data_IF_210140012577
#
_entry.id   IF_210140012577
#
_cell.length_a   1.000
_cell.length_b   1.000
_cell.length_c   1.000
_cell.angle_alpha   90.00
_cell.angle_beta   90.00
_cell.angle_gamma   90.00
#
_symmetry.space_group_name_H-M   'P 1'
#
loop_
_entity.id
_entity.type
_entity.pdbx_description
1 polymer ?
#
# COMPACT_ATOMS: atom_id res chain seq x y z
N UNK A 1 -52.54 -17.76 18.70
CA UNK A 1 -53.78 -17.09 19.20
C UNK A 1 -53.46 -15.39 19.05
N UNK A 2 -53.41 -14.95 17.67
CA UNK A 2 -54.96 -14.73 17.17
C UNK A 2 -56.16 -13.74 18.24
N UNK A 3 -55.39 -12.40 18.43
CA UNK A 3 -57.04 -11.63 18.53
C UNK A 3 -56.94 -10.24 18.03
N UNK A 4 -57.76 -9.95 16.98
CA UNK A 4 -58.29 -9.09 16.37
C UNK A 4 -58.93 -8.44 17.55
N UNK A 5 -58.97 -6.99 17.25
CA UNK A 5 -60.90 -6.25 17.24
C UNK A 5 -60.35 -4.91 16.78
N UNK A 6 -61.65 -4.98 15.77
CA UNK A 6 -62.20 -4.24 14.67
C UNK A 6 -63.61 -3.46 15.47
N UNK A 7 -63.36 -1.69 15.50
CA UNK A 7 -64.49 -1.00 15.87
C UNK A 7 -64.62 0.11 14.89
N UNK A 8 -65.72 0.19 14.33
CA UNK A 8 -66.26 1.00 13.37
C UNK A 8 -67.03 2.08 14.15
N UNK A 9 -67.29 3.18 13.22
CA UNK A 9 -68.21 3.91 13.29
C UNK A 9 -68.30 5.98 13.98
N UNK A 10 -67.74 6.84 13.58
CA UNK A 10 -68.89 7.50 12.26
C UNK A 10 -69.53 8.94 12.80
N UNK A 11 -69.13 9.92 12.23
CA UNK A 11 -69.46 11.22 12.84
C UNK A 11 -69.26 12.15 12.38
N UNK A 12 -69.59 12.97 11.31
CA UNK A 12 -69.51 14.54 10.67
C UNK A 12 -69.61 15.75 11.11
N UNK A 13 -68.55 16.66 11.10
CA UNK A 13 -69.38 17.89 10.36
C UNK A 13 -68.38 19.08 9.90
N UNK A 14 -68.07 19.54 9.22
CA UNK A 14 -67.42 20.61 8.60
C UNK A 14 -66.42 21.66 8.76
N UNK A 15 -65.76 22.30 8.22
CA UNK A 15 -65.55 23.69 7.50
C UNK A 15 -64.20 23.93 6.62
N UNK A 16 -64.90 24.42 5.84
CA UNK A 16 -64.05 25.29 5.18
C UNK A 16 -62.68 25.97 4.68
N UNK A 17 -61.56 25.82 4.00
CA UNK A 17 -60.99 26.97 3.76
C UNK A 17 -60.24 26.63 2.44
N UNK A 18 -60.47 27.51 1.49
CA UNK A 18 -59.40 27.14 -0.07
C UNK A 18 -57.81 27.39 0.35
N UNK A 19 -57.22 26.57 -0.31
CA UNK A 19 -55.98 27.31 -0.74
C UNK A 19 -55.31 26.41 -2.22
N UNK A 20 -55.38 26.69 -3.31
CA UNK A 20 -55.03 26.67 -4.59
C UNK A 20 -53.58 26.07 -4.70
N UNK A 21 -53.38 24.15 -4.71
CA UNK A 21 -52.40 24.21 -4.87
C UNK A 21 -51.54 24.35 -7.18
N UNK A 22 -50.24 24.45 -7.45
CA UNK A 22 -49.92 24.41 -8.55
C UNK A 22 -49.79 23.70 -8.91
N UNK A 23 -50.34 23.00 -10.59
CA UNK A 23 -49.84 22.06 -11.34
C UNK A 23 -48.79 21.63 -11.59
N UNK A 24 -47.57 21.31 -11.09
CA UNK A 24 -46.63 20.51 -11.85
C UNK A 24 -46.73 19.59 -12.61
N UNK A 25 -45.80 20.18 -13.84
CA UNK A 25 -45.98 19.45 -15.12
C UNK A 25 -44.57 18.54 -15.06
N UNK A 26 -44.59 17.59 -15.64
CA UNK A 26 -43.40 16.60 -15.48
C UNK A 26 -42.40 17.13 -16.60
N UNK A 27 -41.65 17.31 -15.82
CA UNK A 27 -39.97 17.52 -16.53
C UNK A 27 -39.63 16.53 -17.27
N UNK A 28 -38.82 16.70 -18.47
CA UNK A 28 -39.03 15.92 -19.80
C UNK A 28 -37.06 15.51 -19.33
N UNK A 29 -37.06 13.97 -19.44
CA UNK A 29 -35.55 13.18 -18.79
C UNK A 29 -34.47 13.70 -19.75
N UNK A 30 -33.71 13.86 -19.49
CA UNK A 30 -32.31 14.56 -20.23
C UNK A 30 -31.75 12.92 -20.38
N UNK A 31 -31.29 12.62 -21.61
CA UNK A 31 -30.61 11.18 -21.67
C UNK A 31 -29.21 11.52 -21.04
N UNK A 32 -29.26 10.63 -20.02
CA UNK A 32 -27.90 10.18 -19.51
C UNK A 32 -27.20 9.34 -19.73
N UNK A 33 -25.69 9.79 -20.46
CA UNK A 33 -24.94 9.15 -20.66
C UNK A 33 -24.23 8.23 -20.12
N UNK A 34 -25.04 6.59 -20.43
CA UNK A 34 -24.33 6.05 -19.52
C UNK A 34 -22.53 5.26 -19.66
N UNK A 35 -21.77 6.27 -19.23
CA UNK A 35 -20.44 5.65 -19.05
C UNK A 35 -20.01 4.11 -18.91
N UNK A 36 -20.31 3.60 -19.38
CA UNK A 36 -20.25 1.66 -19.13
C UNK A 36 -18.83 1.73 -18.86
N UNK A 37 -18.72 1.85 -17.25
CA UNK A 37 -17.56 0.99 -16.78
C UNK A 37 -17.60 -0.42 -16.84
N UNK A 38 -16.49 -0.57 -17.47
CA UNK A 38 -15.89 -2.40 -17.78
C UNK A 38 -15.87 -2.74 -16.99
N UNK A 39 -16.65 -3.86 -16.06
CA UNK A 39 -16.60 -4.50 -15.25
C UNK A 39 -14.88 -5.55 -14.98
N UNK A 40 -14.62 -5.38 -13.98
CA UNK A 40 -13.48 -5.99 -13.94
C UNK A 40 -13.82 -7.29 -14.33
N UNK A 41 -12.98 -8.48 -14.32
CA UNK A 41 -13.04 -10.16 -15.01
C UNK A 41 -12.56 -10.58 -13.47
N UNK A 42 -13.37 -11.50 -13.31
CA UNK A 42 -12.63 -12.08 -12.04
C UNK A 42 -12.76 -13.74 -11.85
N UNK A 43 -11.97 -14.21 -11.79
CA UNK A 43 -11.70 -15.96 -11.74
C UNK A 43 -11.44 -16.37 -9.93
N UNK A 44 -12.29 -17.26 -9.66
CA UNK A 44 -11.60 -17.90 -8.83
C UNK A 44 -11.78 -19.32 -8.44
N UNK A 45 -10.57 -19.69 -7.88
CA UNK A 45 -9.83 -20.70 -7.87
C UNK A 45 -10.31 -21.73 -5.70
N UNK A 46 -10.72 -22.69 -5.70
CA UNK A 46 -10.47 -23.49 -4.44
C UNK A 46 -10.52 -25.28 -5.13
N UNK A 47 -8.91 -25.10 -4.16
CA UNK A 47 -8.84 -26.94 -4.45
C UNK A 47 -7.57 -27.42 -3.32
N UNK A 48 -7.98 -28.36 -3.00
CA UNK A 48 -7.10 -29.27 -1.79
C UNK A 48 -6.10 -29.90 -1.75
N UNK A 49 -5.00 -29.86 -1.55
CA UNK A 49 -3.45 -30.49 -2.00
C UNK A 49 -3.17 -31.22 -0.75
N UNK A 50 -2.76 -32.60 -0.71
CA UNK A 50 -2.63 -33.63 0.17
C UNK A 50 -0.68 -32.55 0.85
N UNK A 51 -0.76 -32.97 2.15
CA UNK A 51 0.54 -32.31 3.22
C UNK A 51 0.89 -32.68 4.01
N UNK A 52 2.39 -33.24 4.27
CA UNK A 52 2.58 -33.86 6.21
C UNK A 52 1.99 -32.78 6.69
N UNK A 53 2.44 -32.87 8.22
CA UNK A 53 2.26 -32.25 8.89
C UNK A 53 3.53 -30.90 9.14
N UNK A 54 4.59 -31.29 8.81
CA UNK A 54 5.88 -30.69 9.07
C UNK A 54 6.14 -30.23 7.36
N UNK A 55 5.22 -30.47 6.21
CA UNK A 55 5.48 -30.54 5.13
C UNK A 55 6.26 -29.07 4.65
N UNK A 56 7.14 -28.57 3.34
CA UNK A 56 7.69 -27.31 3.03
C UNK A 56 6.54 -26.70 2.50
N UNK A 57 6.19 -25.32 2.55
CA UNK A 57 5.00 -24.51 1.69
C UNK A 57 6.22 -23.43 1.37
N UNK A 58 5.79 -23.80 -0.47
CA UNK A 58 6.73 -22.11 -0.87
C UNK A 58 5.81 -21.09 -1.55
N UNK A 59 5.37 -20.17 -1.07
CA UNK A 59 3.89 -19.18 -2.19
C UNK A 59 4.95 -18.22 -2.98
N UNK A 60 5.02 -17.92 -4.01
CA UNK A 60 5.94 -16.56 -4.75
C UNK A 60 4.40 -16.27 -5.42
N UNK A 61 3.83 -14.17 -5.36
CA UNK A 61 3.29 -13.97 -5.93
C UNK A 61 4.22 -12.38 -6.30
N UNK A 62 3.06 -11.59 -7.05
CA UNK A 62 3.67 -10.38 -7.49
C UNK A 62 3.04 -9.29 -7.27
N UNK A 63 1.47 -9.53 -7.48
CA UNK A 63 0.40 -8.34 -7.15
C UNK A 63 -0.40 -9.35 -6.39
N UNK A 64 -0.88 -8.78 -5.07
CA UNK A 64 -2.09 -9.35 -4.49
C UNK A 64 -1.85 -9.57 -2.80
N UNK A 65 -2.13 -9.68 -2.12
CA UNK A 65 -2.30 -10.31 -0.51
C UNK A 65 -2.34 -11.72 -0.65
N UNK A 66 -1.55 -12.24 0.40
CA UNK A 66 -1.38 -13.63 0.67
C UNK A 66 -1.59 -13.68 2.17
N UNK A 67 -2.90 -14.67 2.38
CA UNK A 67 -2.84 -15.07 3.98
C UNK A 67 -2.78 -16.40 3.98
N UNK A 68 -1.75 -16.39 4.75
CA UNK A 68 -1.80 -18.31 5.68
C UNK A 68 -1.96 -18.01 6.83
N UNK A 69 -3.05 -19.38 6.84
CA UNK A 69 -3.65 -19.40 8.55
C UNK A 69 -3.68 -20.80 8.90
N UNK A 70 -2.62 -21.46 9.65
CA UNK A 70 -2.93 -22.72 10.52
C UNK A 70 -3.87 -23.23 10.81
N UNK A 71 -4.48 -24.42 10.47
CA UNK A 71 -4.71 -25.85 10.74
C UNK A 71 -4.64 -26.96 11.32
N UNK A 72 -5.41 -27.54 11.74
CA UNK A 72 -5.19 -28.89 12.40
C UNK A 72 -5.06 -30.23 11.24
N UNK A 73 -5.26 -29.57 9.77
CA UNK A 73 -5.42 -30.97 9.34
C UNK A 73 -4.53 -31.17 8.37
N UNK A 74 -3.83 -32.54 8.06
CA UNK A 74 -2.59 -32.50 6.70
C UNK A 74 -2.86 -32.71 5.67
N UNK A 75 -3.51 -31.09 5.28
CA UNK A 75 -3.35 -30.93 3.66
C UNK A 75 -3.35 -29.53 4.01
N UNK A 76 -3.29 -29.00 2.38
CA UNK A 76 -3.15 -27.55 1.94
C UNK A 76 -4.31 -27.20 1.51
N UNK A 77 -5.41 -26.00 2.05
CA UNK A 77 -6.25 -25.75 1.05
C UNK A 77 -6.05 -24.51 0.65
N UNK A 78 -5.97 -24.62 -0.97
CA UNK A 78 -5.68 -23.37 -2.06
C UNK A 78 -6.87 -22.86 -2.35
N UNK A 79 -6.54 -21.27 -1.73
CA UNK A 79 -8.12 -20.55 -2.86
C UNK A 79 -7.28 -19.23 -2.99
N UNK A 80 -7.24 -19.02 -4.05
CA UNK A 80 -6.95 -17.82 -4.93
C UNK A 80 -8.07 -16.82 -5.52
N UNK A 81 -8.29 -15.82 -5.76
CA UNK A 81 -9.17 -14.63 -6.92
C UNK A 81 -7.89 -13.73 -7.83
N UNK A 82 -8.25 -14.05 -8.52
CA UNK A 82 -7.33 -13.32 -9.86
C UNK A 82 -9.09 -12.14 -10.03
N UNK A 83 -8.14 -10.91 -10.09
CA UNK A 83 -8.85 -9.37 -10.30
C UNK A 83 -8.06 -8.95 -11.64
N UNK A 84 -8.47 -8.98 -12.90
CA UNK A 84 -7.76 -8.25 -14.44
C UNK A 84 -8.99 -7.12 -14.83
N UNK A 85 -8.68 -6.11 -15.25
CA UNK A 85 -9.32 -5.11 -15.96
C UNK A 85 -9.65 -5.79 -17.32
N UNK A 86 -9.19 -6.98 -18.11
CA UNK A 86 -10.06 -7.20 -19.20
C UNK A 86 -9.58 -9.06 -19.17
N UNK A 87 -9.97 -9.70 -20.26
CA UNK A 87 -10.50 -11.02 -20.25
C UNK A 87 -8.69 -11.73 -20.30
N UNK A 88 -8.39 -10.81 -21.55
CA UNK A 88 -6.78 -11.40 -21.65
C UNK A 88 -5.50 -11.52 -20.79
N UNK A 89 -6.08 -10.54 -20.19
CA UNK A 89 -4.86 -10.09 -19.00
C UNK A 89 -5.34 -11.27 -18.26
N UNK A 90 -6.44 -11.42 -17.80
CA UNK A 90 -6.65 -13.04 -16.55
C UNK A 90 -6.14 -14.00 -17.23
N UNK A 91 -6.02 -14.36 -18.62
CA UNK A 91 -5.78 -15.53 -19.39
C UNK A 91 -4.32 -15.77 -19.18
N UNK A 92 -3.94 -14.39 -19.73
CA UNK A 92 -2.35 -14.23 -19.34
C UNK A 92 -1.23 -15.08 -18.05
N UNK A 93 -2.17 -14.70 -17.19
CA UNK A 93 -2.15 -15.24 -15.79
C UNK A 93 -2.18 -16.43 -15.01
N UNK A 94 -0.96 -17.63 -15.39
CA UNK A 94 -1.03 -18.54 -14.32
C UNK A 94 -0.52 -18.68 -13.35
N UNK A 95 -1.18 -19.99 -12.50
CA UNK A 95 -0.92 -19.93 -11.17
C UNK A 95 -0.24 -21.81 -11.58
N UNK A 96 0.84 -21.42 -11.43
CA UNK A 96 1.94 -23.07 -11.19
C UNK A 96 1.77 -23.64 -9.94
N UNK A 97 1.18 -24.79 -9.81
CA UNK A 97 1.11 -25.03 -8.61
C UNK A 97 1.56 -26.87 -8.68
N UNK A 98 2.62 -27.12 -7.39
CA UNK A 98 3.86 -28.18 -7.55
C UNK A 98 3.04 -28.49 -6.07
N UNK A 99 2.71 -29.81 -6.53
CA UNK A 99 2.09 -30.41 -5.10
C UNK A 99 2.38 -31.93 -4.87
N UNK A 100 3.46 -31.87 -3.58
CA UNK A 100 3.93 -33.67 -3.41
C UNK A 100 3.25 -33.42 -1.75
N UNK A 101 3.53 -34.76 -1.23
CA UNK A 101 3.48 -35.22 0.22
C UNK A 101 4.14 -34.21 1.46
N UNK A 102 4.79 -33.92 1.15
CA UNK A 102 6.52 -33.30 1.76
C UNK A 102 6.80 -31.83 1.61
N UNK A 103 5.97 -31.06 0.22
CA UNK A 103 6.24 -30.08 -0.37
C UNK A 103 4.61 -29.44 -1.43
N UNK A 104 4.60 -28.38 -1.21
CA UNK A 104 3.38 -27.77 -1.64
C UNK A 104 4.48 -26.19 -2.40
N UNK A 105 4.13 -25.90 -3.56
CA UNK A 105 4.69 -24.92 -4.26
C UNK A 105 3.31 -24.10 -4.87
N UNK A 106 3.35 -23.02 -4.61
CA UNK A 106 2.16 -22.01 -5.48
C UNK A 106 3.04 -20.95 -6.09
N UNK A 107 3.07 -20.61 -7.46
CA UNK A 107 3.97 -19.30 -7.96
C UNK A 107 3.14 -18.95 -8.97
N UNK A 108 2.62 -17.62 -8.99
CA UNK A 108 2.36 -17.26 -10.02
C UNK A 108 2.87 -16.00 -11.23
N UNK A 109 3.35 -17.42 -12.24
CA UNK A 109 3.68 -16.42 -13.42
C UNK A 109 2.97 -15.55 -14.44
N UNK A 110 2.79 -14.22 -14.17
CA UNK A 110 2.46 -13.24 -15.00
C UNK A 110 2.95 -12.90 -16.45
N UNK A 111 3.27 -13.82 -17.00
CA UNK A 111 3.22 -14.17 -18.63
C UNK A 111 4.31 -13.37 -19.42
N UNK A 112 3.80 -12.67 -20.16
CA UNK A 112 4.36 -12.02 -21.02
C UNK A 112 4.33 -10.50 -20.16
N UNK A 113 4.19 -10.38 -19.21
CA UNK A 113 3.67 -8.32 -18.48
C UNK A 113 5.38 -7.98 -18.93
N UNK A 114 6.00 -8.66 -18.99
CA UNK A 114 7.53 -8.21 -19.03
C UNK A 114 7.83 -7.75 -20.76
N UNK A 115 7.43 -8.15 -21.84
CA UNK A 115 7.61 -8.51 -22.81
C UNK A 115 6.39 -7.78 -23.48
N UNK A 116 6.81 -6.63 -23.75
CA UNK A 116 5.79 -5.54 -24.78
C UNK A 116 7.38 -4.55 -25.43
N UNK A 117 7.26 -4.16 -26.53
CA UNK A 117 7.73 -3.27 -26.93
C UNK A 117 7.20 -2.04 -27.08
N UNK A 118 6.40 -1.86 -26.87
CA UNK A 118 5.30 -0.52 -26.12
C UNK A 118 5.28 -0.12 -24.67
N UNK A 119 6.27 -0.12 -23.81
CA UNK A 119 5.92 0.08 -22.12
C UNK A 119 4.96 -1.19 -21.57
N UNK A 120 5.57 -0.24 -20.27
CA UNK A 120 4.55 -0.77 -19.18
C UNK A 120 2.81 -0.88 -19.52
N UNK A 121 2.35 -2.41 -19.32
CA UNK A 121 1.12 -2.62 -19.48
C UNK A 121 0.61 -2.08 -18.61
N UNK A 122 -0.26 -0.95 -18.74
CA UNK A 122 -0.99 -0.29 -17.70
C UNK A 122 -2.24 -0.81 -17.73
N UNK A 123 -2.84 -1.60 -16.24
CA UNK A 123 -4.00 -2.44 -16.20
C UNK A 123 -4.00 -2.33 -14.47
N UNK A 124 -4.81 -3.08 -14.02
CA UNK A 124 -5.28 -3.51 -12.61
C UNK A 124 -5.17 -5.19 -13.13
N UNK A 125 -4.29 -5.86 -12.52
CA UNK A 125 -3.91 -7.07 -11.99
C UNK A 125 -3.54 -7.58 -10.82
N UNK A 126 -4.25 -8.27 -10.27
CA UNK A 126 -4.48 -8.41 -9.10
C UNK A 126 -4.69 -10.32 -8.74
N UNK A 127 -3.41 -11.03 -7.45
CA UNK A 127 -3.83 -12.46 -7.45
C UNK A 127 -4.15 -12.21 -5.83
N UNK A 128 -5.00 -12.92 -5.21
CA UNK A 128 -5.37 -12.64 -4.15
C UNK A 128 -5.55 -13.84 -3.37
N UNK A 129 -4.48 -15.00 -2.50
CA UNK A 129 -4.25 -15.55 -1.83
C UNK A 129 -4.51 -16.22 -0.56
N UNK A 130 -5.42 -16.97 -0.49
CA UNK A 130 -5.90 -17.90 0.97
C UNK A 130 -5.60 -19.33 1.08
N UNK A 131 -4.45 -19.50 1.85
CA UNK A 131 -3.98 -20.67 2.05
C UNK A 131 -4.41 -21.40 3.43
N UNK A 132 -4.80 -22.18 3.58
CA UNK A 132 -4.81 -22.86 5.10
C UNK A 132 -4.20 -24.36 4.99
N UNK A 133 -3.04 -24.30 5.94
CA UNK A 133 -1.75 -24.95 5.91
C UNK A 133 -1.68 -25.64 7.44
N UNK A 134 -1.19 -27.17 7.20
CA UNK A 134 -1.13 -28.05 8.67
C UNK A 134 0.29 -26.69 9.72
N UNK A 135 -0.36 -26.74 11.08
CA UNK A 135 -0.10 -26.24 12.03
C UNK A 135 2.07 -26.25 11.89
N UNK A 136 2.41 -27.50 12.05
CA UNK A 136 3.48 -27.64 11.81
C UNK A 136 4.34 -27.80 10.70
N UNK A 137 3.77 -27.09 9.56
CA UNK A 137 4.52 -26.74 8.21
C UNK A 137 5.26 -26.15 8.61
N UNK A 138 6.53 -26.53 7.51
CA UNK A 138 7.42 -25.07 7.29
C UNK A 138 7.19 -24.25 6.41
N UNK A 139 6.78 -22.62 7.00
CA UNK A 139 7.07 -21.89 5.35
C UNK A 139 8.47 -21.39 5.30
N UNK A 140 8.66 -22.01 4.41
CA UNK A 140 10.18 -21.86 3.53
C UNK A 140 10.53 -20.78 3.19
N UNK A 141 9.48 -20.55 2.30
CA UNK A 141 9.40 -18.87 1.58
C UNK A 141 7.92 -18.34 1.25
N UNK A 142 7.53 -17.51 1.88
CA UNK A 142 6.19 -16.70 1.41
C UNK A 142 6.88 -15.06 1.27
N UNK A 143 6.66 -14.93 -0.07
CA UNK A 143 7.20 -14.16 -0.99
C UNK A 143 6.24 -12.86 -1.67
N UNK A 144 5.90 -12.04 -1.34
CA UNK A 144 5.34 -10.81 -2.98
C UNK A 144 6.04 -9.60 -2.84
N UNK A 145 5.67 -9.12 -4.05
CA UNK A 145 6.51 -8.01 -4.65
C UNK A 145 5.40 -6.76 -3.82
N UNK A 146 4.37 -6.49 -4.49
CA UNK A 146 3.52 -6.18 -3.81
C UNK A 146 1.88 -6.19 -3.27
N UNK A 147 1.52 -5.99 -2.24
CA UNK A 147 1.36 -6.58 -1.24
C UNK A 147 1.02 -6.49 0.20
N UNK A 148 0.38 -7.07 0.68
CA UNK A 148 0.77 -7.67 2.23
C UNK A 148 0.48 -9.07 2.31
N UNK A 149 1.28 -9.68 3.23
CA UNK A 149 1.70 -10.78 3.62
C UNK A 149 1.61 -11.16 5.50
N UNK A 150 -0.59 -11.79 5.68
CA UNK A 150 -0.60 -12.38 6.77
C UNK A 150 -0.45 -13.71 7.05
N UNK A 151 0.35 -14.49 8.15
CA UNK A 151 0.60 -15.06 8.60
C UNK A 151 -0.05 -15.54 10.43
N UNK A 152 -0.51 -16.84 10.65
CA UNK A 152 -1.40 -16.85 12.00
C UNK A 152 -1.02 -18.44 12.09
N UNK A 153 -0.93 -18.14 13.59
CA UNK A 153 -0.75 -19.61 13.82
C UNK A 153 0.32 -20.48 14.12
N UNK A 154 1.47 -20.64 13.53
CA UNK A 154 2.36 -21.44 13.11
C UNK A 154 3.16 -21.63 14.29
N UNK A 155 3.98 -23.09 14.39
CA UNK A 155 4.68 -23.07 15.67
C UNK A 155 6.18 -24.03 14.73
N UNK A 156 6.15 -23.56 13.64
CA UNK A 156 7.79 -24.22 13.45
C UNK A 156 8.04 -23.18 12.31
N UNK A 157 9.15 -23.26 11.69
CA UNK A 157 10.35 -22.15 10.71
C UNK A 157 9.04 -21.39 9.58
N UNK A 158 9.31 -20.19 10.13
CA UNK A 158 8.34 -19.23 9.49
C UNK A 158 9.52 -17.89 8.65
N UNK A 159 9.34 -17.75 6.75
CA UNK A 159 9.73 -16.99 6.32
C UNK A 159 9.29 -16.05 5.43
N UNK A 160 8.97 -14.65 5.57
CA UNK A 160 8.36 -13.99 5.11
C UNK A 160 8.84 -12.79 4.75
N UNK A 161 8.48 -12.56 3.58
CA UNK A 161 9.63 -11.66 2.83
C UNK A 161 8.45 -10.91 1.78
N UNK A 162 8.27 -9.73 2.02
CA UNK A 162 7.66 -8.46 0.93
C UNK A 162 8.82 -7.98 0.19
N UNK A 163 8.53 -6.78 -0.84
CA UNK A 163 9.14 -5.44 -1.09
C UNK A 163 8.19 -4.35 -1.04
N UNK A 164 6.76 -4.02 -1.48
CA UNK A 164 6.27 -2.90 -1.04
C UNK A 164 4.84 -3.70 -0.56
N UNK A 165 4.60 -3.52 0.95
CA UNK A 165 3.32 -4.13 1.73
C UNK A 165 4.19 -4.42 3.10
N UNK A 166 3.17 -4.61 3.55
CA UNK A 166 3.14 -5.07 5.22
C UNK A 166 3.26 -6.98 5.34
N UNK A 167 3.93 -7.02 6.59
CA UNK A 167 4.53 -8.50 7.02
C UNK A 167 3.98 -8.61 8.14
N UNK A 168 2.62 -8.81 8.12
CA UNK A 168 1.94 -9.17 9.32
C UNK A 168 1.99 -11.03 9.96
N UNK A 169 2.65 -11.21 11.47
CA UNK A 169 2.73 -12.66 11.96
C UNK A 169 2.06 -12.43 13.07
N UNK A 170 1.25 -13.15 13.41
CA UNK A 170 0.19 -13.54 14.46
C UNK A 170 0.53 -14.72 14.76
N UNK A 171 0.64 -15.17 16.35
CA UNK A 171 0.56 -16.32 17.01
C UNK A 171 1.75 -17.14 16.48
N UNK A 172 2.88 -16.72 16.36
CA UNK A 172 4.17 -17.62 16.11
C UNK A 172 4.78 -18.09 16.87
N UNK A 173 5.02 -19.34 17.08
CA UNK A 173 5.96 -19.91 17.55
C UNK A 173 7.45 -20.95 16.72
N UNK A 174 8.83 -20.74 17.40
CA UNK A 174 9.89 -21.51 16.80
C UNK A 174 10.57 -19.93 16.13
N UNK A 175 11.44 -20.46 15.15
CA UNK A 175 12.67 -19.66 14.26
C UNK A 175 11.66 -18.66 13.31
N UNK A 176 11.98 -17.18 13.32
CA UNK A 176 11.34 -16.56 12.17
C UNK A 176 11.98 -15.57 11.30
N UNK A 177 12.26 -15.85 10.18
CA UNK A 177 12.69 -14.55 9.19
C UNK A 177 11.71 -13.52 8.72
N UNK A 178 11.40 -12.17 8.92
CA UNK A 178 10.20 -11.17 8.18
C UNK A 178 11.13 -10.11 7.93
N UNK A 179 11.01 -10.20 6.19
CA UNK A 179 11.22 -8.76 5.83
C UNK A 179 10.72 -8.14 4.99
N UNK A 180 10.68 -7.00 4.79
CA UNK A 180 10.05 -5.87 3.93
C UNK A 180 11.06 -4.82 3.45
N UNK A 181 10.80 -4.00 2.53
CA UNK A 181 11.82 -3.19 1.79
C UNK A 181 10.83 -2.13 2.37
N UNK A 182 9.42 -1.91 1.79
CA UNK A 182 8.75 -0.61 1.95
C UNK A 182 7.44 -0.98 2.63
N UNK A 183 7.63 -1.17 3.85
CA UNK A 183 6.27 -1.22 4.80
C UNK A 183 6.69 -1.72 6.19
N UNK A 184 5.80 -2.03 6.93
CA UNK A 184 5.44 -2.85 8.44
C UNK A 184 5.92 -3.65 8.71
N UNK A 185 6.53 -4.69 9.79
CA UNK A 185 6.67 -5.56 9.82
C UNK A 185 6.09 -5.81 11.41
N UNK A 186 5.03 -6.00 11.64
CA UNK A 186 4.18 -6.60 12.90
C UNK A 186 4.21 -8.23 13.19
N UNK A 187 5.07 -8.46 14.25
CA UNK A 187 5.59 -9.92 14.71
C UNK A 187 4.75 -10.34 15.98
N UNK A 188 3.39 -11.25 16.25
CA UNK A 188 3.19 -11.18 17.76
C UNK A 188 3.62 -12.89 18.10
N UNK A 189 4.47 -13.01 19.26
CA UNK A 189 4.81 -14.10 19.60
C UNK A 189 4.21 -14.59 20.58
N UNK A 190 3.75 -16.21 20.15
CA UNK A 190 3.01 -16.49 21.59
C UNK A 190 3.74 -16.97 23.22
N UNK A 191 5.13 -17.96 22.53
CA UNK A 191 5.89 -18.36 23.23
C UNK A 191 7.33 -18.32 22.44
N UNK A 192 8.44 -17.98 23.19
CA UNK A 192 9.72 -18.40 22.60
C UNK A 192 10.62 -19.32 23.00
N UNK A 193 10.70 -20.51 22.34
CA UNK A 193 11.39 -21.51 22.47
C UNK A 193 12.58 -21.58 22.30
N UNK A 194 13.67 -22.24 22.89
CA UNK A 194 14.76 -21.85 23.73
C UNK A 194 15.70 -22.26 22.07
N UNK A 195 16.74 -21.98 21.65
CA UNK A 195 17.36 -21.93 20.66
C UNK A 195 16.94 -21.14 19.22
N UNK A 196 15.36 -20.78 19.63
CA UNK A 196 15.44 -20.07 18.39
C UNK A 196 15.65 -18.35 18.06
N UNK A 197 15.62 -18.89 16.73
CA UNK A 197 16.28 -16.83 16.26
C UNK A 197 14.66 -16.67 15.75
N UNK A 198 14.95 -15.24 16.01
CA UNK A 198 14.01 -14.13 15.31
C UNK A 198 14.47 -13.43 14.85
N UNK A 199 14.22 -12.86 13.33
CA UNK A 199 14.65 -11.81 12.67
C UNK A 199 14.19 -10.65 11.86
N UNK A 200 13.49 -9.99 12.36
CA UNK A 200 13.07 -8.67 11.27
C UNK A 200 13.61 -7.83 11.05
N UNK A 201 13.07 -7.55 10.02
CA UNK A 201 14.29 -6.04 8.74
C UNK A 201 13.46 -5.67 8.15
N UNK A 202 13.88 -4.19 7.96
CA UNK A 202 12.95 -3.79 7.36
C UNK A 202 13.77 -1.94 6.42
N UNK A 203 13.74 -2.18 5.42
CA UNK A 203 14.53 -1.13 4.45
C UNK A 203 13.94 0.59 5.15
N UNK A 204 12.30 0.63 4.56
CA UNK A 204 11.78 2.14 5.03
C UNK A 204 10.16 1.47 5.91
N UNK A 205 10.01 1.40 6.93
CA UNK A 205 8.70 1.46 7.83
C UNK A 205 9.25 0.88 9.30
N UNK A 206 8.21 0.44 10.01
CA UNK A 206 8.29 0.17 11.25
C UNK A 206 8.52 -1.60 11.19
N UNK A 207 9.04 -1.74 12.08
CA UNK A 207 9.55 -3.04 12.80
C UNK A 207 8.98 -2.98 14.31
N UNK A 208 7.52 -3.49 14.39
CA UNK A 208 7.06 -3.93 15.72
C UNK A 208 7.10 -5.70 16.16
N UNK A 209 7.81 -6.05 17.38
CA UNK A 209 7.59 -7.05 17.60
C UNK A 209 7.26 -7.27 18.96
N UNK A 210 5.81 -8.29 19.28
CA UNK A 210 5.08 -8.53 20.82
C UNK A 210 6.22 -10.02 21.22
N UNK A 211 6.34 -9.62 22.30
CA UNK A 211 6.72 -10.97 22.99
C UNK A 211 6.23 -11.41 24.24
N UNK A 212 5.79 -12.41 24.85
CA UNK A 212 5.43 -12.47 25.86
C UNK A 212 7.14 -12.27 27.46
N UNK A 213 6.17 -11.50 28.10
CA UNK A 213 6.63 -10.62 29.54
C UNK A 213 8.33 -11.69 30.06
N UNK A 214 7.55 -12.83 30.36
CA UNK A 214 8.65 -13.75 30.91
C UNK A 214 9.71 -14.75 29.87
N UNK A 215 9.82 -13.98 29.02
CA UNK A 215 10.41 -13.90 27.49
C UNK A 215 12.15 -14.22 28.31
N UNK A 216 12.71 -15.20 27.58
CA UNK A 216 14.55 -15.71 27.67
C UNK A 216 14.82 -15.07 26.62
N UNK A 217 15.03 -14.19 26.31
CA UNK A 217 16.20 -13.45 24.91
C UNK A 217 17.28 -12.85 25.25
N UNK A 218 18.31 -12.94 24.31
CA UNK A 218 19.12 -11.59 23.73
C UNK A 218 18.26 -10.63 22.63
N UNK A 219 18.11 -9.60 23.14
CA UNK A 219 17.74 -8.59 22.14
C UNK A 219 18.57 -7.78 21.67
N UNK A 220 18.55 -7.68 20.04
CA UNK A 220 19.27 -6.83 19.51
C UNK A 220 18.61 -5.65 18.51
N UNK A 221 18.54 -4.36 18.34
CA UNK A 221 18.11 -3.80 17.35
C UNK A 221 18.93 -2.97 17.27
N UNK A 222 18.80 -2.71 15.42
CA UNK A 222 19.96 -1.87 14.96
C UNK A 222 18.70 -0.99 13.94
N UNK A 223 19.19 0.70 14.16
CA UNK A 223 18.14 1.58 13.47
C UNK A 223 19.30 2.90 12.62
N UNK A 224 19.30 2.63 11.31
CA UNK A 224 20.02 3.79 10.67
C UNK A 224 19.57 4.81 11.11
N UNK A 225 18.68 5.34 10.87
CA UNK A 225 17.80 6.85 10.94
C UNK A 225 16.14 6.41 11.39
N UNK A 226 16.14 6.29 12.67
CA UNK A 226 14.91 6.31 13.47
C UNK A 226 14.87 6.43 15.06
N UNK A 227 14.28 5.57 15.50
CA UNK A 227 14.19 5.29 17.36
C UNK A 227 13.49 3.82 17.43
N UNK A 228 14.53 3.70 18.44
CA UNK A 228 14.33 2.57 19.03
C UNK A 228 13.61 2.47 20.48
N UNK A 229 11.85 1.52 20.90
CA UNK A 229 11.50 1.71 21.80
C UNK A 229 11.44 0.57 22.49
N UNK A 230 11.22 0.04 23.98
CA UNK A 230 11.17 -1.50 24.16
C UNK A 230 10.20 -1.13 25.43
N UNK A 231 9.69 -2.21 26.05
CA UNK A 231 8.54 -2.06 27.47
C UNK A 231 9.53 -2.54 28.63
N UNK A 232 11.06 -3.69 28.47
CA UNK A 232 11.70 -3.92 28.81
C UNK A 232 12.79 -3.19 30.17
N UNK A 233 12.89 -1.63 29.94
CA UNK A 233 13.50 -0.86 30.43
C UNK A 233 14.91 -0.60 29.59
N UNK A 234 15.33 -1.66 28.92
CA UNK A 234 16.86 -1.55 28.37
C UNK A 234 17.11 -0.25 27.38
N UNK A 235 18.51 -0.02 27.80
CA UNK A 235 18.73 1.38 27.33
C UNK A 235 19.08 1.62 26.00
N UNK A 236 18.82 2.54 25.33
CA UNK A 236 18.98 3.09 23.73
C UNK A 236 19.93 3.69 23.49
N UNK A 237 21.22 3.32 22.96
CA UNK A 237 22.26 4.29 22.91
C UNK A 237 21.64 4.93 21.61
N UNK A 238 22.61 6.14 21.51
CA UNK A 238 22.46 7.29 20.25
C UNK A 238 23.69 7.07 19.75
N UNK A 239 23.88 6.50 18.33
CA UNK A 239 25.42 7.03 17.63
C UNK A 239 25.59 8.41 17.60
N UNK A 240 27.10 8.52 17.36
CA UNK A 240 27.62 10.25 17.44
C UNK A 240 27.29 10.47 16.43
N UNK A 241 26.83 9.81 15.25
CA UNK A 241 26.41 11.15 14.33
C UNK A 241 24.93 10.21 13.47
N UNK A 242 24.97 9.11 13.25
CA UNK A 242 23.85 8.46 12.96
C UNK A 242 23.74 7.42 13.78
N UNK A 243 22.68 6.45 13.56
CA UNK A 243 22.33 5.13 14.07
C UNK A 243 21.71 5.32 15.64
N UNK A 244 20.68 4.23 16.16
CA UNK A 244 20.76 3.95 17.18
C UNK A 244 20.54 2.34 17.45
N UNK A 245 20.81 2.15 18.56
CA UNK A 245 21.25 0.21 19.17
C UNK A 245 21.05 0.47 20.64
N UNK A 246 20.31 -0.52 20.23
CA UNK A 246 19.56 -1.53 21.45
C UNK A 246 20.48 -2.90 21.62
N UNK A 247 21.16 -3.34 23.44
CA UNK A 247 21.52 -4.32 23.00
C UNK A 247 21.43 -4.93 24.63
N UNK A 248 20.71 -5.59 24.68
CA UNK A 248 20.29 -6.65 26.04
C UNK A 248 19.86 -7.57 26.31
N UNK A 249 19.73 -8.16 27.18
CA UNK A 249 19.52 -9.76 27.70
C UNK A 249 18.12 -9.58 28.72
N UNK A 250 17.45 -10.60 27.96
CA UNK A 250 16.46 -11.03 29.30
C UNK A 250 16.07 -12.22 29.65
N UNK A 251 16.22 -12.39 31.28
CA UNK A 251 16.15 -13.55 31.66
C UNK A 251 17.90 -14.46 31.56
N UNK A 252 17.45 -15.25 30.60
CA UNK A 252 18.77 -16.83 30.39
C UNK A 252 19.37 -16.17 29.00
N UNK A 253 18.23 -15.73 28.13
CA UNK A 253 18.86 -15.05 26.50
C UNK A 253 19.24 -16.43 25.78
N UNK A 254 18.12 -17.33 25.58
CA UNK A 254 18.25 -18.45 25.23
C UNK A 254 17.65 -18.11 23.80
N UNK A 255 16.88 -17.26 23.46
CA UNK A 255 16.43 -17.10 21.97
C UNK A 255 17.20 -15.43 21.41
N UNK A 256 17.32 -15.96 20.08
CA UNK A 256 18.16 -14.56 19.54
C UNK A 256 17.40 -13.82 18.94
N UNK A 257 16.39 -12.55 19.06
CA UNK A 257 15.72 -11.70 18.43
C UNK A 257 16.65 -10.36 18.14
N UNK A 258 17.11 -10.27 16.21
CA UNK A 258 17.48 -9.31 15.84
C UNK A 258 15.83 -8.18 15.39
N UNK A 259 16.32 -7.29 15.44
CA UNK A 259 15.68 -5.94 14.90
C UNK A 259 16.57 -4.99 14.10
N UNK A 260 16.49 -4.93 12.46
CA UNK A 260 17.25 -3.92 11.77
C UNK A 260 16.33 -3.18 10.73
N UNK A 261 16.58 -1.80 10.63
CA UNK A 261 16.00 -0.92 10.20
C UNK A 261 16.89 0.01 9.60
N UNK A 262 16.90 0.45 8.13
CA UNK A 262 17.57 1.50 8.33
C UNK A 262 16.89 2.92 8.18
N UNK A 263 15.35 2.83 7.45
CA UNK A 263 14.66 4.09 7.88
C UNK A 263 12.97 3.81 8.75
N UNK A 264 13.26 3.75 9.86
CA UNK A 264 11.92 3.70 10.72
C UNK A 264 12.70 3.46 12.27
N UNK A 265 10.97 3.17 12.88
CA UNK A 265 11.20 2.53 13.91
C UNK A 265 11.07 1.70 14.75
N UNK A 266 12.14 0.47 15.79
CA UNK A 266 11.95 -0.23 16.33
C UNK A 266 11.23 -0.27 17.48
N UNK A 267 10.31 -1.38 17.14
CA UNK A 267 9.78 -1.53 18.79
C UNK A 267 9.53 -2.33 19.48
N UNK A 268 10.00 -3.18 20.55
CA UNK A 268 10.07 -4.23 21.37
C UNK A 268 9.08 -3.93 22.68
N UNK A 269 7.70 -4.68 22.23
CA UNK A 269 6.64 -4.49 23.34
C UNK A 269 6.17 -5.83 24.17
N UNK A 270 6.59 -5.65 25.53
CA UNK A 270 5.66 -6.67 25.73
C UNK A 270 4.30 -7.01 25.67
N UNK A 271 4.16 -8.31 25.67
CA UNK A 271 2.41 -8.66 25.87
C UNK A 271 1.37 -9.02 26.78
N UNK A 272 0.53 -8.06 26.90
CA UNK A 272 -0.60 -7.92 28.42
C UNK A 272 -0.87 -9.28 28.66
N UNK A 273 0.28 -10.05 29.17
CA UNK A 273 0.27 -11.28 29.65
C UNK A 273 -0.12 -11.84 30.96
N UNK A 274 0.01 -10.67 31.67
CA UNK A 274 -0.27 -10.73 33.26
C UNK A 274 0.74 -11.18 34.08
N UNK A 275 1.97 -11.57 33.42
CA UNK A 275 3.31 -12.34 33.44
C UNK A 275 4.21 -11.36 34.36
N UNK A 276 5.23 -11.74 35.26
CA UNK A 276 6.26 -11.48 35.80
C UNK A 276 7.09 -10.94 34.67
N UNK A 277 7.29 -9.59 34.48
CA UNK A 277 8.50 -9.30 33.64
C UNK A 277 10.00 -9.78 34.33
N UNK A 278 10.14 -10.20 32.73
CA UNK A 278 12.14 -11.00 32.91
C UNK A 278 12.94 -9.54 33.12
N UNK A 279 14.39 -10.13 34.32
CA UNK A 279 15.08 -9.23 34.19
C UNK A 279 15.66 -9.04 32.69
N UNK A 280 15.80 -7.67 32.74
CA UNK A 280 16.77 -7.03 31.19
C UNK A 280 18.08 -6.54 31.99
N UNK A 281 19.09 -7.15 31.55
CA UNK A 281 20.72 -6.83 31.50
C UNK A 281 21.24 -5.70 30.41
N UNK A 282 21.48 -4.71 30.36
CA UNK A 282 22.12 -4.16 28.95
C UNK A 282 23.61 -4.78 28.61
N UNK A 283 23.68 -5.11 27.61
CA UNK A 283 24.86 -5.99 27.12
C UNK A 283 25.54 -4.62 26.49
N UNK A 284 25.32 -3.50 26.04
CA UNK A 284 25.85 -2.71 25.38
C UNK A 284 27.21 -2.60 25.84
N UNK A 285 28.44 -2.64 25.00
CA UNK A 285 29.67 -2.42 26.00
C UNK A 285 30.38 -0.48 25.79
N UNK A 286 30.34 -0.17 27.02
CA UNK A 286 30.34 1.16 27.23
C UNK A 286 31.90 1.16 26.36
N UNK A 287 31.81 1.74 24.84
CA UNK A 287 32.97 2.24 24.39
C UNK A 287 32.72 3.82 24.84
N UNK A 288 33.42 3.92 25.71
CA UNK A 288 33.78 5.33 26.19
C UNK A 288 34.14 6.25 25.14
N UNK A 289 34.22 7.38 24.97
CA UNK A 289 33.93 8.99 24.35
C UNK A 289 35.13 9.16 23.97
N UNK A 290 36.18 9.25 22.92
CA UNK A 290 36.61 10.15 22.95
C UNK A 290 38.41 10.13 23.87
N UNK A 291 39.11 9.29 22.50
CA UNK A 291 40.48 9.84 22.37
C UNK A 291 41.05 10.12 20.73
N UNK A 292 41.21 11.33 21.06
CA UNK A 292 42.08 11.84 19.83
C UNK A 292 43.78 11.92 20.16
N UNK A 293 44.05 10.64 19.63
CA UNK A 293 45.68 10.77 18.98
C UNK A 293 45.68 10.26 18.01
N UNK A 294 46.44 11.50 17.59
CA UNK A 294 47.17 11.23 16.53
C UNK A 294 48.59 9.88 16.09
N UNK A 295 48.88 9.75 15.49
CA UNK A 295 49.97 8.76 15.22
C UNK A 295 50.06 7.54 15.96
N UNK A 296 49.84 6.23 15.41
CA UNK A 296 51.04 4.98 15.24
C UNK A 296 50.38 4.04 14.24
N UNK A 297 51.00 4.09 13.17
CA UNK A 297 50.85 2.96 11.91
C UNK A 297 51.03 1.56 13.02
N UNK A 298 49.64 0.54 12.45
CA UNK A 298 49.88 -0.53 12.27
C UNK A 298 48.54 -1.51 11.58
N UNK A 299 49.11 -1.76 11.06
CA UNK A 299 48.02 -2.68 9.89
C UNK A 299 47.46 -3.99 10.89
N UNK A 300 46.16 -4.43 11.30
CA UNK A 300 45.47 -5.65 10.98
C UNK A 300 44.41 -5.43 10.72
N UNK A 301 43.30 -6.16 10.02
CA UNK A 301 42.11 -6.36 9.73
C UNK A 301 41.03 -6.40 11.42
N UNK A 302 40.86 -5.08 11.35
CA UNK A 302 39.22 -5.09 12.16
C UNK A 302 38.84 -3.92 11.34
N UNK A 303 37.79 -4.15 11.03
CA UNK A 303 36.77 -3.06 10.45
C UNK A 303 36.52 -1.80 11.19
N UNK A 304 36.83 -1.16 11.25
CA UNK A 304 36.66 -0.35 12.61
C UNK A 304 35.19 0.84 12.49
N UNK A 305 34.26 0.42 13.01
CA UNK A 305 33.46 0.98 13.39
C UNK A 305 33.52 3.04 12.95
N UNK A 306 34.34 3.28 13.44
CA UNK A 306 34.38 5.20 13.04
C UNK A 306 35.04 5.34 11.59
N UNK A 307 35.34 4.47 11.04
CA UNK A 307 35.74 4.67 9.69
C UNK A 307 34.66 4.96 9.04
N UNK A 308 33.65 3.66 9.00
CA UNK A 308 32.43 3.29 8.39
C UNK A 308 31.64 4.64 9.21
N UNK A 309 31.05 4.98 10.02
CA UNK A 309 30.63 6.46 10.66
C UNK A 309 31.03 7.66 9.81
N UNK A 310 32.31 7.49 9.73
CA UNK A 310 32.87 9.09 9.04
C UNK A 310 32.49 8.77 7.55
N UNK A 311 32.97 7.68 6.74
CA UNK A 311 32.61 7.67 5.64
C UNK A 311 31.06 8.21 5.24
N UNK A 312 30.28 7.34 6.07
CA UNK A 312 28.42 7.17 5.92
C UNK A 312 28.38 9.17 6.43
N UNK A 313 28.69 9.59 7.45
CA UNK A 313 28.81 11.17 7.81
C UNK A 313 29.39 11.79 6.14
N UNK A 314 30.40 11.55 5.56
CA UNK A 314 30.94 12.01 4.77
C UNK A 314 29.85 11.97 3.18
N UNK A 315 29.49 10.53 2.93
CA UNK A 315 28.40 10.13 1.92
C UNK A 315 26.70 10.76 2.24
N UNK A 316 26.63 11.25 3.58
CA UNK A 316 25.28 11.67 3.68
C UNK A 316 25.24 13.35 3.08
N UNK A 317 26.51 14.06 3.99
CA UNK A 317 26.71 15.24 3.61
C UNK A 317 26.60 15.52 1.66
N UNK A 318 27.58 14.72 1.28
CA UNK A 318 27.21 15.26 0.01
C UNK A 318 26.51 14.19 -1.02
N UNK A 319 25.44 13.53 -0.46
CA UNK A 319 24.19 13.46 -0.59
C UNK A 319 23.06 14.53 -0.85
N UNK A 320 22.69 15.07 0.06
CA UNK A 320 22.91 15.88 0.51
C UNK A 320 22.78 17.32 -0.44
N UNK A 321 24.38 17.77 -0.64
CA UNK A 321 24.46 18.66 -1.57
C UNK A 321 24.24 18.40 -3.16
N UNK A 322 24.13 16.82 -3.18
CA UNK A 322 23.84 16.67 -4.68
C UNK A 322 22.12 16.65 -4.80
N UNK A 323 21.40 16.81 -4.20
CA UNK A 323 20.33 16.85 -3.69
C UNK A 323 19.24 18.03 -3.84
N UNK A 324 20.23 19.34 -2.79
CA UNK A 324 19.92 20.50 -3.08
C UNK A 324 20.04 21.23 -4.32
N UNK A 325 20.63 20.48 -5.04
CA UNK A 325 21.58 20.89 -6.09
C UNK A 325 20.06 20.70 -7.55
N UNK A 326 20.07 19.66 -7.53
CA UNK A 326 19.17 18.89 -8.22
C UNK A 326 18.10 19.88 -8.17
N UNK A 327 17.46 19.98 -6.76
CA UNK A 327 16.54 20.61 -6.45
C UNK A 327 16.24 21.89 -6.88
N UNK A 328 17.40 22.59 -7.29
CA UNK A 328 17.39 24.04 -7.24
C UNK A 328 17.35 24.45 -9.20
N UNK A 329 17.53 22.82 -9.87
CA UNK A 329 18.07 22.91 -11.39
C UNK A 329 16.84 22.62 -11.83
N UNK A 330 16.18 21.57 -10.93
CA UNK A 330 14.82 21.48 -11.16
C UNK A 330 14.11 23.04 -11.20
N UNK A 331 13.80 23.42 -9.84
CA UNK A 331 12.83 24.73 -9.91
C UNK A 331 13.38 25.74 -11.08
N UNK A 332 14.55 25.85 -11.48
CA UNK A 332 14.72 26.17 -12.86
C UNK A 332 14.36 26.31 -13.98
N UNK A 333 14.47 25.48 -14.23
CA UNK A 333 13.67 24.42 -15.55
C UNK A 333 12.20 24.52 -15.48
N UNK A 334 11.19 24.23 -14.24
CA UNK A 334 10.08 24.57 -14.17
C UNK A 334 9.62 25.85 -14.26
N UNK A 335 10.24 26.54 -13.95
CA UNK A 335 10.43 28.40 -14.51
C UNK A 335 10.30 28.33 -16.05
N UNK A 336 11.31 27.91 -16.65
CA UNK A 336 11.61 27.69 -18.03
C UNK A 336 10.55 27.09 -19.07
N UNK A 337 9.68 26.17 -18.40
CA UNK A 337 8.85 25.32 -19.30
C UNK A 337 7.30 26.15 -18.69
N UNK A 338 7.22 26.82 -17.79
CA UNK A 338 6.01 27.44 -17.86
C UNK A 338 4.95 28.01 -18.71
N UNK A 339 5.94 29.32 -19.15
CA UNK A 339 5.08 29.96 -20.71
C UNK A 339 4.64 28.64 -21.73
N UNK A 340 5.39 27.47 -21.88
CA UNK A 340 5.12 26.48 -22.99
C UNK A 340 3.69 25.82 -22.32
N UNK A 341 3.75 24.85 -20.73
CA UNK A 341 2.45 24.67 -20.53
C UNK A 341 1.51 25.93 -20.67
N UNK A 342 1.64 26.80 -20.52
CA UNK A 342 0.04 28.02 -20.41
C UNK A 342 -0.43 28.18 -22.05
N UNK A 343 0.81 28.21 -22.95
CA UNK A 343 0.32 27.58 -24.58
C UNK A 343 -0.07 26.62 -24.52
N UNK A 344 0.34 25.83 -24.46
CA UNK A 344 -0.45 24.22 -24.56
C UNK A 344 -1.62 23.69 -23.84
N UNK A 345 -2.01 24.57 -22.74
CA UNK A 345 -3.51 24.90 -21.92
C UNK A 345 -4.15 25.71 -22.87
N UNK A 346 -3.74 26.56 -23.44
CA UNK A 346 -4.72 27.64 -24.32
C UNK A 346 -4.97 27.12 -25.47
N UNK A 347 -4.35 26.44 -26.45
CA UNK A 347 -4.46 25.22 -27.31
C UNK A 347 -5.38 24.38 -26.96
N UNK A 348 -5.22 23.67 -25.83
CA UNK A 348 -5.88 22.29 -25.64
C UNK A 348 -7.77 23.19 -25.27
N UNK A 349 -7.55 24.50 -24.39
CA UNK A 349 -9.07 24.95 -24.81
C UNK A 349 -9.59 25.29 -25.77
N UNK A 350 -8.57 25.76 -26.84
CA UNK A 350 -9.17 26.36 -27.69
C UNK A 350 -9.90 25.13 -28.57
N UNK A 351 -9.37 23.86 -28.86
CA UNK A 351 -9.44 22.29 -29.20
C UNK A 351 -11.12 22.10 -28.86
N UNK A 352 -11.01 22.16 -27.05
CA UNK A 352 -12.20 21.97 -26.33
C UNK A 352 -13.56 22.88 -26.96
N UNK A 353 -13.50 24.11 -27.25
CA UNK A 353 -14.54 24.87 -27.54
C UNK A 353 -14.93 24.18 -28.86
N UNK A 354 -13.82 24.45 -29.93
CA UNK A 354 -14.31 23.65 -31.34
C UNK A 354 -15.05 22.10 -31.73
N UNK A 355 -14.34 21.40 -30.66
CA UNK A 355 -15.32 19.59 -30.60
C UNK A 355 -16.15 20.26 -30.12
N UNK A 356 -17.27 21.17 -28.86
CA UNK A 356 -18.17 21.49 -28.83
C UNK A 356 -19.00 22.43 -29.55
N UNK A 357 -18.10 23.37 -30.76
CA UNK A 357 -18.72 23.71 -31.82
C UNK A 357 -19.24 22.81 -32.99
N UNK A 358 -18.52 21.55 -33.43
CA UNK A 358 -19.32 20.82 -34.28
C UNK A 358 -19.98 19.73 -34.08
N UNK A 359 -20.25 19.29 -32.62
CA UNK A 359 -21.52 18.49 -32.06
C UNK A 359 -22.51 19.23 -31.99
N UNK A 360 -22.25 20.83 -32.20
CA UNK A 360 -24.06 21.08 -32.02
C UNK A 360 -24.13 21.40 -33.88
N UNK A 361 -24.12 21.50 -34.80
CA UNK A 361 -24.23 21.67 -35.78
C UNK A 361 -24.99 20.43 -36.46
N UNK A 362 -24.34 18.59 -35.68
CA UNK A 362 -25.01 17.31 -36.53
C UNK A 362 -26.31 17.23 -35.67
N UNK A 363 -27.26 18.16 -35.24
CA UNK A 363 -28.52 18.12 -34.22
C UNK A 363 -29.24 18.77 -35.20
N UNK A 364 -28.96 19.76 -36.09
CA UNK A 364 -30.47 20.45 -36.50
C UNK A 364 -31.02 19.95 -38.03
N UNK A 365 -31.28 19.11 -38.25
CA UNK A 365 -32.34 18.15 -39.68
C UNK A 365 -32.70 17.17 -38.71
N UNK A 366 -33.81 16.96 -38.82
CA UNK A 366 -34.77 16.65 -39.84
C UNK A 366 -36.47 17.00 -39.33
N UNK A 367 -36.91 17.57 -40.38
CA UNK A 367 -38.72 17.24 -40.78
C UNK A 367 -39.45 18.47 -40.83
N UNK A 368 -40.75 17.82 -41.98
CA UNK A 368 -41.15 19.36 -42.58
C UNK A 368 -42.53 20.16 -41.94
N UNK A 369 -42.81 21.40 -42.84
CA UNK A 369 -43.89 21.74 -43.31
C UNK A 369 -44.94 22.20 -42.02
N UNK A 370 -45.13 23.79 -42.49
CA UNK A 370 -46.32 24.61 -42.68
C UNK A 370 -46.05 26.10 -43.24
N UNK A 371 -46.59 26.41 -44.64
CA UNK A 371 -47.17 27.64 -44.61
C UNK A 371 -47.22 28.57 -43.92
N UNK A 372 -47.64 29.51 -43.89
CA UNK A 372 -48.42 31.00 -43.57
C UNK A 372 -47.92 31.83 -43.42
N UNK A 373 -48.60 33.43 -44.30
CA UNK A 373 -47.92 34.61 -44.56
C UNK A 373 -48.75 35.71 -43.19
N UNK A 374 -47.67 36.50 -43.19
CA UNK A 374 -48.14 38.03 -42.38
C UNK A 374 -47.32 37.96 -40.66
N UNK A 375 -46.95 39.26 -40.26
CA UNK A 375 -46.94 40.84 -41.12
C UNK A 375 -46.04 41.28 -39.78
N UNK A 376 -44.76 42.63 -40.87
CA UNK A 376 -44.34 43.01 -40.02
C UNK A 376 -44.90 44.00 -39.01
N UNK A 377 -43.69 44.18 -37.64
CA UNK A 377 -43.43 45.43 -36.98
C UNK A 377 -42.53 45.38 -36.28
N UNK A 378 -41.26 46.32 -35.67
CA UNK A 378 -40.61 47.22 -36.02
C UNK A 378 -39.00 47.40 -36.09
N UNK A 379 -38.23 48.37 -36.64
CA UNK A 379 -36.51 48.31 -36.40
C UNK A 379 -36.82 49.21 -35.58
N UNK A 380 -35.48 49.63 -34.60
CA UNK A 380 -34.10 49.66 -35.72
C UNK A 380 -32.82 49.17 -35.66
N UNK A 381 -31.80 48.95 -36.82
CA UNK A 381 -30.71 48.56 -37.12
C UNK A 381 -29.49 49.72 -36.38
N UNK A 382 -28.45 48.68 -35.48
CA UNK A 382 -27.06 49.39 -35.49
C UNK A 382 -26.40 47.99 -35.58
N UNK A 383 -25.56 47.39 -36.16
CA UNK A 383 -24.02 47.05 -36.70
C UNK A 383 -23.19 46.40 -35.38
N UNK A 384 -23.70 45.47 -34.87
CA UNK A 384 -22.83 44.16 -34.48
C UNK A 384 -21.37 43.57 -35.31
N UNK A 385 -20.51 44.38 -36.24
CA UNK A 385 -19.59 44.34 -36.31
C UNK A 385 -18.34 45.32 -35.75
N UNK A 386 -18.77 46.16 -35.37
CA UNK A 386 -17.80 47.16 -34.51
C UNK A 386 -17.24 46.44 -33.08
N UNK A 387 -18.54 45.89 -32.27
CA UNK A 387 -18.10 45.58 -30.77
C UNK A 387 -17.09 44.86 -30.87
N UNK A 388 -16.91 43.99 -31.85
CA UNK A 388 -15.89 42.60 -31.63
C UNK A 388 -14.30 43.02 -31.98
N UNK A 389 -14.31 43.53 -32.41
CA UNK A 389 -12.38 44.82 -32.76
C UNK A 389 -12.13 45.12 -31.28
N UNK A 390 -12.78 45.83 -30.42
CA UNK A 390 -12.35 46.67 -29.73
C UNK A 390 -11.93 45.56 -28.00
N UNK A 391 -12.92 44.10 -27.76
CA UNK A 391 -12.38 43.31 -26.98
C UNK A 391 -10.84 42.62 -27.35
N UNK A 392 -10.34 42.89 -28.57
CA UNK A 392 -9.51 41.80 -29.14
C UNK A 392 -8.20 43.37 -29.20
N UNK A 393 -8.17 44.09 -28.68
CA UNK A 393 -7.19 45.19 -28.35
C UNK A 393 -6.97 45.33 -26.94
N UNK A 394 -8.09 44.97 -25.86
CA UNK A 394 -7.62 44.93 -24.53
C UNK A 394 -6.87 44.07 -24.05
N UNK A 395 -7.16 42.84 -24.12
CA UNK A 395 -6.16 41.53 -24.04
C UNK A 395 -4.58 41.50 -24.38
N UNK A 396 -4.49 42.38 -25.36
CA UNK A 396 -2.93 42.38 -25.46
C UNK A 396 -1.73 43.81 -24.64
N UNK A 397 -2.65 43.90 -23.27
CA UNK A 397 -2.09 44.65 -22.55
C UNK A 397 -2.52 44.50 -20.95
N UNK A 398 -1.82 43.04 -20.53
CA UNK A 398 -1.80 42.70 -19.35
C UNK A 398 -1.07 41.20 -19.27
N UNK A 399 0.40 41.70 -19.75
CA UNK A 399 1.52 40.48 -18.85
C UNK A 399 2.42 40.91 -18.02
#
# INVERSE_FOLDING_TARGET
MSWLYTIIFAGLSISSQNASAPVQQPAASEPTIAVVQSADETENFEQTYPLNASGRVNLSNVNGSIVVEAWDRNEVKLQYTKVADSKDRLADVEVKIESRSDYFSAEVDYGNWRKGTDGWKSGKLNVEFRLMVPRGAMLNEVETVNGSVTVSNFTNFTKISAVNGSVKATNIRGTARLSTVNGEVDADFDRLESGTKINAETVNGRVRISIPSDSNATLKADSLNGSITNDFGLPVRKGKYVGRDMFGKLGNGDVQVRLESVNGTLTVNRKNDGKSLSPAVNLLTTKSSDDDNWDIDNEKASMNSAKMNKDIAKAVKDAQKVSAKAMADAQVEMVKIAPELAKVAAEAAIRAIDMGASQRCRTSSPDRRQCGPRTWSALPTSDSQTQCRELKKRAAFSL
#
